data_IF_977627371895
#
_entry.id   IF_977627371895
#
_cell.length_a   1.000
_cell.length_b   1.000
_cell.length_c   1.000
_cell.angle_alpha   90.00
_cell.angle_beta   90.00
_cell.angle_gamma   90.00
#
_symmetry.space_group_name_H-M   'P 1'
#
loop_
_entity.id
_entity.type
_entity.pdbx_description
1 polymer ?
#
# COMPACT_ATOMS: atom_id res chain seq x y z
N UNK A 1 10.62 -6.83 18.73
CA UNK A 1 10.07 -5.40 17.68
C UNK A 1 8.97 -5.19 18.23
N UNK A 2 8.29 -3.53 18.10
CA UNK A 2 7.41 -2.67 18.77
C UNK A 2 6.71 -2.87 17.79
N UNK A 3 5.29 -2.92 17.88
CA UNK A 3 4.05 -3.41 17.14
C UNK A 3 4.28 -2.27 15.89
N UNK A 4 4.76 -1.07 16.15
CA UNK A 4 5.04 0.03 15.40
C UNK A 4 5.76 -0.33 14.22
N UNK A 5 7.06 -0.59 14.55
CA UNK A 5 7.96 -0.58 13.80
C UNK A 5 7.96 -2.43 12.73
N UNK A 6 7.13 -2.90 13.69
CA UNK A 6 6.49 -3.96 12.47
C UNK A 6 5.78 -3.90 11.62
N UNK A 7 4.09 -2.77 11.87
CA UNK A 7 3.69 -2.30 11.07
C UNK A 7 4.19 -1.13 9.53
N UNK A 8 5.31 -0.65 10.12
CA UNK A 8 5.99 0.42 9.10
C UNK A 8 7.19 -0.32 8.33
N UNK A 9 7.43 -1.77 8.93
CA UNK A 9 8.18 -2.45 7.62
C UNK A 9 7.17 -3.45 6.69
N UNK A 10 6.42 -3.47 7.46
CA UNK A 10 4.99 -4.60 6.21
C UNK A 10 5.24 -3.65 5.71
N UNK A 11 4.67 -2.22 6.02
CA UNK A 11 4.14 -1.04 4.82
C UNK A 11 5.44 -0.72 3.75
N UNK A 12 6.35 -0.42 4.49
CA UNK A 12 7.49 -0.45 3.69
C UNK A 12 8.07 -1.17 2.09
N UNK A 13 8.23 -2.81 2.96
CA UNK A 13 8.20 -3.28 1.82
C UNK A 13 7.04 -3.87 0.77
N UNK A 14 5.82 -3.35 1.42
CA UNK A 14 4.64 -3.44 0.24
C UNK A 14 4.83 -2.36 -0.66
N UNK A 15 4.71 -1.12 0.18
CA UNK A 15 4.65 -0.04 -0.94
C UNK A 15 5.61 0.50 -1.34
N UNK A 16 7.19 0.13 -1.53
CA UNK A 16 8.59 0.55 -2.14
C UNK A 16 8.23 -0.24 -3.56
N UNK A 17 7.67 -1.66 -3.82
CA UNK A 17 7.21 -1.72 -5.11
C UNK A 17 6.08 -1.63 -5.95
N UNK A 18 5.35 -0.95 -4.90
CA UNK A 18 4.14 -0.81 -5.63
C UNK A 18 4.42 1.20 -5.73
N UNK A 19 4.98 1.85 -5.23
CA UNK A 19 5.12 3.06 -5.82
C UNK A 19 5.70 3.49 -7.05
N UNK A 20 6.88 2.26 -7.30
CA UNK A 20 7.96 2.46 -8.37
C UNK A 20 7.47 2.47 -9.37
N UNK A 21 6.01 1.03 -9.36
CA UNK A 21 5.08 0.89 -10.50
C UNK A 21 4.64 1.44 -10.55
N UNK A 22 3.58 2.59 -10.03
CA UNK A 22 3.31 3.71 -9.97
C UNK A 22 3.61 5.07 -10.64
N UNK A 23 5.01 5.20 -10.44
CA UNK A 23 6.03 5.87 -11.04
C UNK A 23 6.65 5.56 -12.56
N UNK A 24 6.74 4.62 -12.14
CA UNK A 24 7.67 3.94 -13.82
C UNK A 24 6.81 3.09 -14.19
N UNK A 25 5.49 2.75 -14.11
CA UNK A 25 4.77 1.81 -14.90
C UNK A 25 3.29 2.28 -14.96
N UNK A 26 2.97 3.26 -14.69
CA UNK A 26 1.75 4.16 -14.28
C UNK A 26 1.23 3.83 -15.64
N UNK A 27 1.71 3.45 -17.02
CA UNK A 27 0.84 2.76 -18.12
C UNK A 27 -0.14 1.80 -18.28
N UNK A 28 0.99 0.50 -17.27
CA UNK A 28 0.16 -0.64 -17.59
C UNK A 28 -0.61 -0.77 -16.35
N UNK A 29 -0.23 0.32 -15.11
CA UNK A 29 -1.65 0.42 -13.88
C UNK A 29 -3.32 0.68 -14.50
N UNK A 30 -3.20 1.53 -15.83
CA UNK A 30 -3.88 1.77 -16.24
C UNK A 30 -4.83 0.74 -17.07
N UNK A 31 -3.84 -0.26 -17.27
CA UNK A 31 -4.48 -1.49 -18.19
C UNK A 31 -5.19 -0.84 -19.56
N UNK A 32 -5.07 0.23 -20.49
CA UNK A 32 -5.85 0.70 -21.39
C UNK A 32 -4.67 0.57 -22.29
N UNK A 33 -5.57 0.52 -23.57
CA UNK A 33 -4.42 0.49 -24.86
C UNK A 33 -3.72 1.73 -25.25
N UNK A 34 -4.55 2.45 -25.27
CA UNK A 34 -4.11 4.30 -25.23
C UNK A 34 -4.68 5.01 -23.98
N UNK A 35 -4.04 4.93 -23.26
CA UNK A 35 -4.10 5.92 -21.90
C UNK A 35 -4.06 7.18 -21.77
N UNK A 36 -5.22 8.04 -21.67
CA UNK A 36 -5.13 8.89 -21.41
C UNK A 36 -3.47 9.73 -20.65
N UNK A 37 -2.83 10.98 -21.24
CA UNK A 37 -1.43 11.25 -20.57
C UNK A 37 -1.58 12.41 -18.96
N UNK A 38 -2.75 12.67 -19.29
CA UNK A 38 -3.15 13.54 -17.65
C UNK A 38 -3.49 12.32 -16.92
N UNK A 39 -4.30 11.08 -17.09
CA UNK A 39 -4.37 9.60 -16.69
C UNK A 39 -3.04 8.98 -15.87
N UNK A 40 -2.23 8.96 -16.69
CA UNK A 40 -0.79 8.65 -16.05
C UNK A 40 0.06 9.63 -15.45
N UNK A 41 0.06 11.04 -15.76
CA UNK A 41 0.49 11.87 -14.41
C UNK A 41 -0.56 11.70 -13.00
N UNK A 42 -1.34 11.53 -13.38
CA UNK A 42 -2.04 11.15 -11.72
C UNK A 42 -1.54 9.83 -11.25
N UNK A 43 -1.49 8.85 -12.16
CA UNK A 43 -1.00 7.96 -11.35
C UNK A 43 0.79 8.05 -11.04
N UNK A 44 1.86 8.80 -11.76
CA UNK A 44 2.69 9.07 -11.47
C UNK A 44 2.44 9.62 -9.68
N UNK A 45 1.96 11.03 -9.42
CA UNK A 45 1.75 11.73 -8.91
C UNK A 45 0.95 11.19 -7.46
N UNK A 46 0.20 9.81 -7.66
CA UNK A 46 -0.34 8.91 -6.72
C UNK A 46 1.70 8.41 -6.29
N UNK A 47 2.26 7.65 -7.12
CA UNK A 47 3.37 6.77 -6.81
C UNK A 47 4.42 7.48 -5.89
N UNK A 48 4.26 8.65 -6.28
CA UNK A 48 5.12 9.82 -5.49
C UNK A 48 4.85 10.14 -3.87
N UNK A 49 3.39 10.07 -3.92
CA UNK A 49 2.82 10.58 -2.75
C UNK A 49 2.89 9.43 -1.99
N UNK A 50 2.67 7.65 -2.10
CA UNK A 50 2.78 6.54 -1.63
C UNK A 50 4.57 6.44 -1.33
N UNK A 51 5.45 6.88 -2.56
CA UNK A 51 6.58 6.72 -1.98
C UNK A 51 8.00 7.62 -0.82
N UNK A 52 6.68 8.91 -0.79
CA UNK A 52 6.77 9.58 0.32
C UNK A 52 6.57 9.11 1.82
N UNK A 53 5.36 8.36 2.06
CA UNK A 53 4.64 7.59 2.87
C UNK A 53 5.81 6.31 3.09
N UNK A 54 6.31 6.24 2.23
CA UNK A 54 7.53 4.98 2.86
C UNK A 54 9.15 5.72 3.40
N UNK A 55 9.55 7.29 2.52
CA UNK A 55 10.65 7.78 3.34
C UNK A 55 9.67 7.72 4.64
N UNK A 56 8.28 8.62 5.07
CA UNK A 56 7.73 8.72 6.47
C UNK A 56 8.30 7.62 6.89
N UNK A 57 8.04 6.22 6.98
CA UNK A 57 8.03 4.91 7.64
C UNK A 57 9.49 4.64 7.65
N UNK A 58 10.41 5.14 7.03
CA UNK A 58 11.97 4.35 7.01
C UNK A 58 12.51 5.72 7.95
N UNK A 59 12.39 7.22 7.92
CA UNK A 59 12.47 7.97 9.17
C UNK A 59 12.41 7.90 10.20
N UNK A 60 11.32 6.96 10.60
CA UNK A 60 10.66 6.86 11.91
C UNK A 60 11.25 5.40 12.26
N UNK A 61 11.60 4.20 11.09
CA UNK A 61 12.23 3.23 11.73
C UNK A 61 13.48 3.88 11.91
N UNK A 62 14.45 4.47 11.38
CA UNK A 62 15.89 4.77 11.43
C UNK A 62 16.21 5.82 12.51
N UNK A 63 15.13 6.77 12.93
CA UNK A 63 15.16 7.86 14.06
C UNK A 63 14.81 7.61 15.19
N UNK A 64 14.02 7.17 15.64
CA UNK A 64 13.10 6.72 16.80
C UNK A 64 13.34 5.38 17.27
N UNK A 65 13.81 4.61 16.42
CA UNK A 65 13.77 2.98 16.89
C UNK A 65 12.78 2.57 17.72
N UNK A 66 13.24 2.18 19.08
CA UNK A 66 12.61 1.47 20.12
C UNK A 66 11.52 2.34 20.78
N UNK A 67 11.48 4.07 20.58
CA UNK A 67 11.11 4.71 21.10
C UNK A 67 9.64 5.18 20.45
N UNK A 68 8.75 4.37 20.83
CA UNK A 68 7.36 4.32 20.23
C UNK A 68 6.45 5.16 20.83
N UNK A 69 6.60 7.16 20.57
CA UNK A 69 5.74 8.28 20.82
C UNK A 69 4.13 8.19 20.28
N UNK A 70 3.52 8.96 20.87
CA UNK A 70 1.90 9.20 20.30
C UNK A 70 2.11 9.59 18.63
N UNK A 71 3.06 10.49 18.36
CA UNK A 71 3.35 10.32 17.27
C UNK A 71 3.55 9.25 16.04
N UNK A 72 3.99 8.23 16.89
CA UNK A 72 4.44 6.92 15.70
C UNK A 72 3.67 6.62 15.90
N UNK A 73 2.12 6.33 16.56
CA UNK A 73 1.17 5.58 16.78
C UNK A 73 0.00 6.69 15.80
N UNK A 74 0.01 7.52 16.08
CA UNK A 74 -0.61 9.16 14.95
C UNK A 74 -0.32 8.81 13.68
N UNK A 75 0.43 8.66 13.45
CA UNK A 75 1.22 7.96 12.09
C UNK A 75 0.63 6.64 11.54
N UNK A 76 0.74 5.54 12.77
CA UNK A 76 0.54 4.44 11.59
C UNK A 76 -1.29 4.21 11.81
N UNK A 77 -2.01 5.02 12.77
CA UNK A 77 -3.35 5.00 12.17
C UNK A 77 -3.75 5.71 11.48
N UNK A 78 -3.02 6.73 10.88
CA UNK A 78 -3.23 7.80 9.63
C UNK A 78 -2.47 6.88 7.93
N UNK A 79 -1.57 5.97 8.58
CA UNK A 79 -1.46 4.84 7.51
C UNK A 79 -2.19 4.14 7.26
N UNK A 80 -3.05 3.86 7.68
CA UNK A 80 -3.95 2.89 8.34
C UNK A 80 -5.12 3.05 7.30
N UNK A 81 -5.58 4.52 7.54
CA UNK A 81 -6.71 4.82 6.53
C UNK A 81 -6.05 4.70 4.74
N UNK A 82 -4.97 4.49 4.39
CA UNK A 82 -4.60 4.64 2.71
C UNK A 82 -4.65 3.35 2.69
N UNK A 83 -4.40 2.25 3.94
CA UNK A 83 -4.76 0.91 2.76
C UNK A 83 -5.91 0.02 2.56
N UNK A 84 -7.17 1.83 2.83
CA UNK A 84 -8.41 0.83 2.23
C UNK A 84 -8.83 1.30 1.09
N UNK A 85 -8.03 2.01 0.48
CA UNK A 85 -7.98 2.79 -1.08
C UNK A 85 -6.96 1.28 -2.22
N UNK A 86 -6.24 0.44 -1.43
CA UNK A 86 -5.84 -0.49 -1.95
C UNK A 86 -6.75 -1.61 -1.89
N UNK A 87 -7.12 -1.96 -1.08
CA UNK A 87 -7.90 -2.81 -0.71
C UNK A 87 -9.18 -2.26 -1.61
N UNK A 88 -9.89 -1.70 -1.61
CA UNK A 88 -11.02 -1.38 -2.40
C UNK A 88 -10.41 -1.61 -4.01
N UNK A 89 -9.24 -0.74 -5.02
CA UNK A 89 -8.99 -1.04 -5.34
C UNK A 89 -8.68 -2.62 -6.45
N UNK A 90 -8.60 -3.59 -5.49
CA UNK A 90 -8.18 -4.68 -5.72
C UNK A 90 -9.72 -5.55 -5.69
N UNK A 91 -10.49 -5.37 -4.94
CA UNK A 91 -11.88 -5.80 -4.96
C UNK A 91 -12.44 -5.37 -5.84
N UNK A 92 -12.24 -4.12 -6.37
CA UNK A 92 -13.06 -4.26 -7.86
C UNK A 92 -12.60 -4.63 -8.66
N UNK A 93 -11.20 -4.89 -8.61
CA UNK A 93 -10.63 -5.37 -9.73
C UNK A 93 -10.98 -7.25 -9.61
N UNK A 94 -11.10 -7.41 -8.73
CA UNK A 94 -11.77 -9.17 -8.36
C UNK A 94 -13.01 -9.25 -8.77
N UNK A 95 -13.72 -8.52 -8.82
CA UNK A 95 -15.49 -8.24 -9.02
C UNK A 95 -15.52 -8.34 -10.52
N UNK A 96 -14.43 -7.62 -11.28
CA UNK A 96 -14.37 -7.41 -12.78
C UNK A 96 -14.27 -8.55 -13.25
N UNK A 97 -13.09 -9.45 -13.06
CA UNK A 97 -12.46 -10.79 -13.62
C UNK A 97 -13.45 -11.95 -13.25
N UNK A 98 -14.42 -11.57 -13.41
CA UNK A 98 -15.69 -12.61 -13.04
C UNK A 98 -15.71 -13.84 -12.45
N UNK A 99 -15.13 -13.63 -10.70
CA UNK A 99 -15.19 -14.91 -10.03
C UNK A 99 -14.02 -15.88 -10.52
N UNK A 100 -13.63 -17.04 -9.91
CA UNK A 100 -12.52 -17.91 -9.65
C UNK A 100 -11.80 -18.74 -10.75
N UNK A 101 -12.76 -18.94 -12.22
CA UNK A 101 -12.38 -19.51 -13.52
C UNK A 101 -12.10 -18.92 -14.67
N UNK A 102 -11.59 -17.47 -14.48
CA UNK A 102 -10.32 -17.37 -15.79
C UNK A 102 -9.61 -16.84 -15.30
N UNK A 103 -9.12 -16.70 -14.23
CA UNK A 103 -7.96 -15.34 -14.06
C UNK A 103 -6.54 -15.93 -14.20
N UNK A 104 -5.83 -17.10 -14.25
CA UNK A 104 -4.98 -16.87 -13.95
C UNK A 104 -3.98 -16.45 -14.90
N UNK A 105 -3.88 -16.43 -16.43
CA UNK A 105 -3.85 -16.09 -17.60
C UNK A 105 -3.35 -14.27 -17.12
N UNK A 106 -4.31 -13.47 -16.48
CA UNK A 106 -4.04 -12.40 -16.41
C UNK A 106 -3.49 -11.70 -14.53
N UNK A 107 -3.61 -12.57 -14.37
CA UNK A 107 -3.00 -12.31 -13.05
C UNK A 107 -1.55 -12.38 -13.18
N UNK A 108 -0.90 -12.61 -14.36
CA UNK A 108 1.17 -12.88 -14.42
C UNK A 108 1.14 -11.54 -14.71
N UNK A 109 0.36 -10.26 -14.99
CA UNK A 109 0.66 -9.30 -15.83
C UNK A 109 1.22 -7.69 -14.81
N UNK A 110 0.29 -8.01 -13.10
CA UNK A 110 0.97 -7.08 -12.01
C UNK A 110 1.49 -8.24 -11.24
N UNK A 111 2.58 -7.72 -10.44
CA UNK A 111 3.65 -8.75 -9.30
C UNK A 111 2.14 -9.21 -8.09
N UNK A 112 1.89 -10.88 -8.38
CA UNK A 112 1.01 -11.43 -7.40
C UNK A 112 -0.72 -11.12 -7.65
N UNK A 113 -1.29 -10.29 -8.72
CA UNK A 113 -2.54 -10.30 -8.82
C UNK A 113 -3.35 -9.26 -7.93
N UNK A 114 -4.71 -9.13 -8.55
CA UNK A 114 -5.63 -8.52 -7.41
C UNK A 114 -5.87 -9.19 -5.98
N UNK A 115 -5.81 -10.26 -5.73
CA UNK A 115 -6.03 -11.52 -4.82
C UNK A 115 -4.95 -11.26 -3.88
N UNK A 116 -3.47 -11.20 -4.33
CA UNK A 116 -2.37 -10.88 -3.07
C UNK A 116 -2.39 -9.62 -2.49
N UNK A 117 -2.74 -8.32 -3.61
CA UNK A 117 -2.26 -7.10 -3.47
C UNK A 117 -3.51 -7.18 -2.29
N UNK A 118 -5.08 -7.59 -2.34
CA UNK A 118 -6.00 -7.14 -1.10
C UNK A 118 -5.38 -7.66 -0.09
N UNK A 119 -5.13 -9.25 -0.18
CA UNK A 119 -4.56 -9.72 0.79
C UNK A 119 -3.45 -8.94 2.15
N UNK A 120 -2.46 -8.76 0.82
CA UNK A 120 -1.12 -8.05 1.76
C UNK A 120 -1.57 -7.05 2.40
N UNK A 121 -2.44 -5.84 1.38
CA UNK A 121 -2.99 -4.47 1.91
C UNK A 121 -3.64 -4.87 3.42
N UNK A 122 -4.78 -6.00 3.25
CA UNK A 122 -5.46 -6.29 4.60
C UNK A 122 -4.74 -6.50 5.79
N UNK A 123 -3.82 -7.16 5.40
CA UNK A 123 -2.90 -7.36 6.65
C UNK A 123 -2.12 -6.25 6.81
N UNK A 124 -1.96 -5.22 5.83
CA UNK A 124 -0.86 -4.07 6.46
C UNK A 124 -1.56 -3.22 6.99
N UNK A 125 -3.17 -3.01 6.67
CA UNK A 125 -4.30 -2.61 7.36
C UNK A 125 -4.32 -2.45 8.93
N UNK A 126 -4.50 -3.96 9.07
CA UNK A 126 -4.79 -4.21 10.22
C UNK A 126 -3.45 -4.41 11.45
N UNK A 127 -2.21 -4.58 10.60
CA UNK A 127 -0.94 -4.51 11.20
C UNK A 127 -0.99 -2.52 12.14
N UNK A 128 -0.94 -1.67 11.07
CA UNK A 128 -1.11 -0.39 11.43
C UNK A 128 -1.73 0.07 11.98
N UNK A 129 -3.29 -0.13 11.91
CA UNK A 129 -4.56 0.01 12.86
C UNK A 129 -4.32 -0.18 14.11
N UNK A 130 -3.64 -1.20 14.29
CA UNK A 130 -3.06 -1.96 15.63
C UNK A 130 -2.20 -1.46 16.46
N UNK A 131 -1.23 -1.14 15.69
CA UNK A 131 -0.10 0.05 16.19
C UNK A 131 -0.56 1.14 16.43
N UNK A 132 -1.41 1.53 15.54
CA UNK A 132 -2.17 2.92 15.89
C UNK A 132 -2.72 2.69 17.58
N UNK A 133 -3.95 2.13 17.35
CA UNK A 133 -4.36 1.71 18.79
C UNK A 133 -3.79 1.53 19.66
N UNK A 134 -2.82 0.76 20.07
CA UNK A 134 -1.70 0.42 20.96
C UNK A 134 -1.38 1.45 21.01
N UNK A 135 -0.42 2.10 20.73
CA UNK A 135 0.24 3.78 20.97
C UNK A 135 -0.63 5.08 21.63
N UNK A 136 -1.83 4.62 21.30
CA UNK A 136 -2.98 5.87 21.89
C UNK A 136 -3.82 5.03 22.66
N UNK A 137 -3.40 4.56 23.55
CA UNK A 137 -4.28 3.80 24.83
C UNK A 137 -3.39 3.82 25.78
N UNK A 138 -1.91 4.14 25.98
CA UNK A 138 -1.02 4.00 26.97
C UNK A 138 -0.61 5.25 27.01
#
# INVERSE_FOLDING_TARGET
>A
MHAANFAFTLHLLVEVPASLSFLLGARKQLREPTPNPEAVLVCQSYGGLVLSTNVLCFLFLCCRGSNVDDATAIVAASLAVYHVFPIWRASVRIKRQGGLGRGWAQQAEVLGGPYVHFVVHALVFLSLTWAGLQGMTW
#
